data_IF_142270510414
#
_entry.id   IF_142270510414
#
_cell.length_a   1.000
_cell.length_b   1.000
_cell.length_c   1.000
_cell.angle_alpha   90.00
_cell.angle_beta   90.00
_cell.angle_gamma   90.00
#
_symmetry.space_group_name_H-M   'P 1'
#
loop_
_entity.id
_entity.type
_entity.pdbx_description
1 polymer ?
#
# COMPACT_ATOMS: atom_id res chain seq x y z
N UNK A 1 17.17 12.83 -29.69
CA UNK A 1 16.54 12.56 -28.90
C UNK A 1 17.21 12.47 -27.81
N UNK A 2 16.81 12.84 -26.89
CA UNK A 2 17.21 12.91 -25.39
C UNK A 2 16.69 11.55 -24.25
N UNK A 3 16.78 10.70 -24.22
CA UNK A 3 15.51 10.04 -22.98
C UNK A 3 16.40 10.43 -22.10
N UNK A 4 15.51 11.59 -21.26
CA UNK A 4 15.62 12.01 -19.82
C UNK A 4 14.65 10.60 -19.68
N UNK A 5 15.44 9.77 -18.78
CA UNK A 5 15.25 8.98 -18.05
C UNK A 5 14.98 10.08 -16.61
N UNK A 6 13.82 10.41 -16.49
CA UNK A 6 13.50 10.47 -14.97
C UNK A 6 13.63 10.63 -13.86
N UNK A 7 14.34 10.42 -13.62
CA UNK A 7 14.83 10.43 -11.91
C UNK A 7 14.02 10.87 -11.42
N UNK A 8 12.74 10.86 -11.08
CA UNK A 8 11.92 11.89 -10.22
C UNK A 8 11.95 11.58 -8.89
N UNK A 9 13.46 12.64 -8.65
CA UNK A 9 13.56 12.62 -7.28
C UNK A 9 12.55 13.25 -6.35
N UNK A 10 11.81 12.04 -5.71
CA UNK A 10 9.96 12.20 -4.89
C UNK A 10 10.58 13.39 -3.78
N UNK A 11 10.48 14.30 -3.97
CA UNK A 11 10.16 15.44 -2.84
C UNK A 11 9.84 15.27 -1.85
N UNK A 12 10.72 15.19 -0.28
CA UNK A 12 9.96 15.43 0.39
C UNK A 12 8.17 15.32 0.71
N UNK A 13 7.30 16.65 0.20
CA UNK A 13 6.21 16.43 0.23
C UNK A 13 5.29 15.50 -0.83
N UNK A 14 5.99 14.65 -1.95
CA UNK A 14 5.07 14.43 -2.71
C UNK A 14 5.35 12.67 -2.36
N UNK A 15 6.11 12.21 -1.48
CA UNK A 15 6.86 11.44 -0.49
C UNK A 15 5.82 11.25 0.71
N UNK A 16 5.29 12.25 1.31
CA UNK A 16 4.02 12.44 2.02
C UNK A 16 2.27 12.33 1.37
N UNK A 17 2.34 12.45 0.44
CA UNK A 17 1.38 12.23 -0.56
C UNK A 17 0.85 11.11 -1.00
N UNK A 18 2.26 10.14 -1.22
CA UNK A 18 2.29 8.75 -1.62
C UNK A 18 1.82 7.98 -0.56
N UNK A 19 2.84 8.52 0.85
CA UNK A 19 2.69 7.33 1.84
C UNK A 19 1.05 7.84 2.42
N UNK A 20 0.23 9.29 2.52
CA UNK A 20 -0.89 9.62 3.01
C UNK A 20 -1.94 8.63 1.67
N UNK A 21 -1.47 8.68 0.48
CA UNK A 21 -2.33 7.80 -0.40
C UNK A 21 -2.77 5.89 -0.30
N UNK A 22 -1.69 5.88 0.48
CA UNK A 22 -1.25 4.00 0.35
C UNK A 22 -1.87 3.87 1.93
N UNK A 23 -1.47 4.96 3.21
CA UNK A 23 -2.19 5.15 4.35
C UNK A 23 -4.14 4.82 4.20
N UNK A 24 -4.58 5.92 3.42
CA UNK A 24 -5.58 6.20 2.62
C UNK A 24 -6.18 4.36 2.37
N UNK A 25 -5.50 4.10 1.10
CA UNK A 25 -5.84 2.45 1.37
C UNK A 25 -5.42 1.38 1.80
N UNK A 26 -4.59 1.17 2.56
CA UNK A 26 -4.46 0.28 3.82
C UNK A 26 -5.63 0.70 4.67
N UNK A 27 -6.50 1.62 4.96
CA UNK A 27 -7.95 2.17 6.35
C UNK A 27 -8.88 1.73 5.52
N UNK A 28 -8.89 1.81 3.68
CA UNK A 28 -9.51 1.00 3.04
C UNK A 28 -10.15 -0.51 3.29
N UNK A 29 -9.17 -0.91 3.11
CA UNK A 29 -8.71 -2.43 3.58
C UNK A 29 -9.22 -3.26 4.50
N UNK A 30 -8.36 -2.52 5.30
CA UNK A 30 -8.46 -3.02 7.03
C UNK A 30 -10.09 -2.57 7.30
N UNK A 31 -10.78 -1.43 6.78
CA UNK A 31 -12.36 -1.34 7.09
C UNK A 31 -13.40 -2.80 6.79
N UNK A 32 -12.80 -2.76 5.04
CA UNK A 32 -13.12 -4.04 4.77
C UNK A 32 -12.91 -5.62 5.49
N UNK A 33 -11.53 -5.63 5.52
CA UNK A 33 -11.20 -6.72 6.98
C UNK A 33 -11.96 -7.19 7.71
N UNK A 34 -12.28 -5.90 8.57
CA UNK A 34 -12.76 -5.81 9.52
C UNK A 34 -14.49 -6.39 9.73
N UNK A 35 -15.22 -5.78 8.86
CA UNK A 35 -16.56 -6.07 8.26
C UNK A 35 -16.36 -7.95 8.11
N UNK A 36 -15.42 -8.03 7.40
CA UNK A 36 -15.40 -9.37 7.17
C UNK A 36 -15.11 -10.44 8.23
N UNK A 37 -14.25 -10.04 9.24
CA UNK A 37 -14.10 -10.72 10.58
C UNK A 37 -15.01 -11.19 11.37
N UNK A 38 -16.15 -10.57 11.30
CA UNK A 38 -17.46 -10.61 12.04
C UNK A 38 -18.83 -11.64 10.93
N UNK A 39 -18.32 -12.12 10.10
CA UNK A 39 -18.51 -12.79 9.32
C UNK A 39 -18.00 -14.07 8.68
N UNK A 40 -17.04 -14.50 8.89
CA UNK A 40 -16.61 -15.64 8.61
C UNK A 40 -16.42 -16.93 8.86
N UNK A 41 -17.83 -17.65 8.72
CA UNK A 41 -18.67 -18.70 8.98
C UNK A 41 -18.85 -19.89 7.91
N UNK A 42 -17.57 -19.02 6.51
CA UNK A 42 -17.49 -20.16 5.53
C UNK A 42 -16.39 -20.26 4.69
N UNK A 43 -16.04 -21.46 4.27
CA UNK A 43 -14.32 -21.72 3.66
C UNK A 43 -14.08 -19.95 2.75
N UNK A 44 -15.14 -19.81 1.72
CA UNK A 44 -14.87 -18.73 0.66
C UNK A 44 -14.57 -17.38 1.37
N UNK A 45 -14.64 -17.54 2.49
CA UNK A 45 -14.90 -16.17 3.01
C UNK A 45 -13.76 -15.85 3.88
N UNK A 46 -12.91 -17.24 4.04
CA UNK A 46 -11.85 -17.15 4.71
C UNK A 46 -10.62 -16.98 4.12
N UNK A 47 -10.75 -17.57 2.70
CA UNK A 47 -9.82 -16.83 1.75
C UNK A 47 -10.06 -15.44 0.85
N UNK A 48 -11.14 -14.85 1.27
CA UNK A 48 -11.08 -13.74 1.16
C UNK A 48 -10.68 -13.05 2.46
N UNK A 49 -10.79 -13.13 3.59
CA UNK A 49 -9.79 -12.62 4.71
C UNK A 49 -8.58 -12.45 4.38
N UNK A 50 -7.69 -14.15 3.58
CA UNK A 50 -6.23 -14.46 3.68
C UNK A 50 -5.91 -13.36 2.78
N UNK A 51 -6.46 -13.37 1.81
CA UNK A 51 -6.04 -12.32 0.54
C UNK A 51 -5.84 -10.78 1.27
N UNK A 52 -6.87 -10.32 1.88
CA UNK A 52 -6.67 -9.01 2.01
C UNK A 52 -5.57 -9.03 3.26
N UNK A 53 -5.62 -9.56 4.57
CA UNK A 53 -4.13 -10.08 5.40
C UNK A 53 -3.06 -9.43 4.44
N UNK A 54 -3.07 -10.52 3.63
CA UNK A 54 -1.69 -10.88 2.67
C UNK A 54 -1.39 -8.87 1.79
N UNK A 55 -2.43 -8.46 1.65
CA UNK A 55 -2.58 -7.04 0.66
C UNK A 55 -2.06 -5.94 1.83
N UNK A 56 -2.97 -6.32 2.97
CA UNK A 56 -2.35 -5.02 4.32
C UNK A 56 -1.27 -5.18 4.34
N UNK A 57 -0.42 -6.37 4.43
CA UNK A 57 0.89 -6.78 4.74
C UNK A 57 1.78 -5.95 3.91
N UNK A 58 1.66 -6.49 2.98
CA UNK A 58 2.43 -6.01 1.55
C UNK A 58 2.00 -4.59 1.46
N UNK A 59 1.42 -3.60 2.05
CA UNK A 59 0.87 -2.37 2.16
C UNK A 59 1.36 -1.69 2.88
N UNK A 60 1.43 -2.33 4.29
CA UNK A 60 2.57 -2.23 5.67
C UNK A 60 3.77 -2.00 5.51
N UNK A 61 4.29 -3.49 4.41
CA UNK A 61 6.12 -3.25 4.40
C UNK A 61 5.86 -1.99 3.02
N UNK A 62 5.28 -1.73 2.28
CA UNK A 62 5.37 -0.82 1.18
C UNK A 62 5.90 0.39 2.02
N UNK A 63 4.62 0.84 3.00
CA UNK A 63 4.67 2.41 3.50
C UNK A 63 6.09 2.16 4.38
N UNK A 64 6.08 1.40 5.22
CA UNK A 64 7.87 1.38 6.14
C UNK A 64 8.82 1.01 5.38
N UNK A 65 8.36 0.61 4.19
CA UNK A 65 9.88 0.83 3.33
C UNK A 65 10.33 2.35 2.76
N UNK A 66 8.75 2.89 2.15
CA UNK A 66 8.75 4.25 1.74
C UNK A 66 9.12 5.09 2.86
N UNK A 67 8.92 4.96 4.23
CA UNK A 67 9.31 5.48 5.38
C UNK A 67 10.82 5.56 6.09
N UNK A 68 11.03 4.37 5.46
CA UNK A 68 12.83 4.31 5.57
C UNK A 68 13.51 4.54 4.44
N UNK A 69 13.64 4.75 3.29
CA UNK A 69 14.25 4.90 2.55
C UNK A 69 13.46 6.13 1.54
N UNK A 70 15.00 6.91 2.09
CA UNK A 70 14.67 8.46 1.56
C UNK A 70 14.69 9.10 -0.24
N UNK A 71 15.45 8.06 -0.98
CA UNK A 71 15.63 8.34 -2.20
C UNK A 71 14.75 6.94 -2.77
N UNK A 72 13.51 7.05 -3.40
CA UNK A 72 12.58 5.99 -4.01
C UNK A 72 12.48 6.83 -5.84
N UNK A 73 13.07 5.57 -6.30
CA UNK A 73 13.07 6.13 -7.75
C UNK A 73 12.08 5.30 -8.32
N UNK A 74 10.97 6.36 -8.42
CA UNK A 74 9.85 5.62 -9.35
C UNK A 74 10.17 5.63 -11.37
N UNK A 75 10.35 4.81 -12.05
CA UNK A 75 10.64 4.56 -13.05
C UNK A 75 9.04 4.39 -13.38
N UNK A 76 8.42 5.33 -14.38
CA UNK A 76 7.25 5.31 -14.83
C UNK A 76 7.66 4.61 -16.25
#
# INVERSE_FOLDING_TARGET
MQERNALYQVTPEERKKLITGLKQRWQTLYRQYQTLSIMVDTQPKVNKKLLLENELNMLEHDIEFLERFDTILVGS
#
